data_IF_802358773406
#
_entry.id   IF_802358773406
#
_cell.length_a   1.000
_cell.length_b   1.000
_cell.length_c   1.000
_cell.angle_alpha   90.00
_cell.angle_beta   90.00
_cell.angle_gamma   90.00
#
_symmetry.space_group_name_H-M   'P 1'
#
loop_
_entity.id
_entity.type
_entity.pdbx_description
1 polymer ?
#
# COMPACT_ATOMS: atom_id res chain seq x y z
N UNK A 1 2.17 12.67 -12.82
CA UNK A 1 2.16 13.63 -11.87
C UNK A 1 1.93 13.44 -10.37
N UNK A 2 2.08 12.47 -9.69
CA UNK A 2 2.48 12.92 -8.79
C UNK A 2 3.77 13.48 -8.07
N UNK A 3 5.11 13.37 -8.88
CA UNK A 3 5.99 13.86 -8.54
C UNK A 3 5.64 15.27 -8.71
N UNK A 4 5.38 16.17 -9.94
CA UNK A 4 5.46 17.38 -10.34
C UNK A 4 4.34 18.00 -9.16
N UNK A 5 3.70 17.00 -8.52
CA UNK A 5 2.68 17.81 -7.61
C UNK A 5 3.42 18.36 -6.33
N UNK A 6 4.13 17.12 -6.11
CA UNK A 6 5.00 17.00 -5.07
C UNK A 6 6.09 18.35 -4.96
N UNK A 7 6.61 18.38 -5.83
CA UNK A 7 7.80 19.37 -6.60
C UNK A 7 7.18 20.69 -5.82
N UNK A 8 5.71 20.89 -6.91
CA UNK A 8 4.91 22.42 -6.96
C UNK A 8 4.77 22.76 -5.15
N UNK A 9 4.00 21.64 -4.31
CA UNK A 9 3.72 21.62 -2.84
C UNK A 9 4.91 21.84 -2.32
N UNK A 10 6.38 21.43 -2.72
CA UNK A 10 7.67 21.43 -2.00
C UNK A 10 7.96 22.89 -2.03
N UNK A 11 7.96 23.72 -3.17
CA UNK A 11 8.63 24.92 -3.61
C UNK A 11 9.58 24.21 -4.34
N UNK A 12 9.94 23.18 -4.85
CA UNK A 12 11.24 22.71 -5.32
C UNK A 12 11.41 22.73 -6.44
N UNK A 13 12.12 23.95 -7.34
CA UNK A 13 12.79 24.51 -8.57
C UNK A 13 13.79 23.30 -9.34
N UNK A 14 13.97 23.92 -10.37
CA UNK A 14 15.02 23.39 -11.44
C UNK A 14 16.51 23.30 -10.79
N UNK A 15 16.47 24.68 -10.49
CA UNK A 15 17.88 25.28 -9.64
C UNK A 15 18.18 24.51 -8.14
N UNK A 16 17.52 23.66 -7.75
CA UNK A 16 17.67 23.14 -6.72
C UNK A 16 18.37 21.60 -6.86
N UNK A 17 18.12 21.04 -8.36
CA UNK A 17 18.96 20.22 -8.97
C UNK A 17 18.93 18.63 -7.86
N UNK A 18 17.46 18.63 -7.29
CA UNK A 18 16.90 17.43 -6.69
C UNK A 18 16.32 16.34 -6.96
N UNK A 19 17.09 15.01 -6.94
CA UNK A 19 16.84 14.01 -7.97
C UNK A 19 15.15 13.51 -7.35
N UNK A 20 14.36 12.46 -8.17
CA UNK A 20 12.75 12.68 -8.21
C UNK A 20 12.81 11.24 -7.08
N UNK A 21 13.65 10.34 -6.97
CA UNK A 21 14.04 9.17 -5.82
C UNK A 21 14.06 10.11 -4.54
N UNK A 22 14.60 10.92 -4.40
CA UNK A 22 14.97 11.91 -3.05
C UNK A 22 13.90 12.52 -2.86
N UNK A 23 12.73 13.35 -3.34
CA UNK A 23 11.64 13.28 -3.19
C UNK A 23 11.08 12.64 -3.09
N UNK A 24 10.62 11.39 -3.39
CA UNK A 24 9.68 10.54 -2.91
C UNK A 24 10.43 9.66 -1.68
N UNK A 25 11.43 9.59 -1.11
CA UNK A 25 11.73 9.41 0.23
C UNK A 25 12.05 10.57 0.96
N UNK A 26 11.78 11.94 0.39
CA UNK A 26 11.59 12.73 1.31
C UNK A 26 9.48 12.93 1.85
N UNK A 27 9.18 12.40 1.38
CA UNK A 27 7.50 12.54 0.92
C UNK A 27 6.77 11.04 1.36
N UNK A 28 8.05 10.05 2.10
CA UNK A 28 7.26 8.72 2.29
C UNK A 28 6.57 8.24 1.24
N UNK A 29 6.67 8.37 -0.27
CA UNK A 29 5.52 7.97 -1.47
C UNK A 29 5.85 6.65 -1.34
N UNK A 30 7.53 6.49 -1.58
CA UNK A 30 8.10 5.40 -2.01
C UNK A 30 7.81 4.26 -1.48
N UNK A 31 7.70 4.28 0.09
CA UNK A 31 7.51 3.26 0.94
C UNK A 31 5.72 2.53 0.45
N UNK A 32 4.83 3.76 -0.06
CA UNK A 32 3.16 3.58 -0.09
C UNK A 32 3.11 2.90 -1.11
N UNK A 33 3.68 3.17 -1.98
CA UNK A 33 3.60 2.82 -3.27
C UNK A 33 4.14 1.19 -3.67
N UNK A 34 5.10 0.95 -2.83
CA UNK A 34 5.53 -0.59 -2.89
C UNK A 34 4.84 -0.97 -1.94
N UNK A 35 4.74 -0.78 -1.12
CA UNK A 35 3.69 -1.23 0.12
C UNK A 35 2.02 -2.22 -1.01
N UNK A 36 1.63 -0.91 -1.45
CA UNK A 36 0.37 -0.76 -2.41
C UNK A 36 0.76 -2.23 -3.47
N UNK A 37 1.69 -1.80 -4.07
CA UNK A 37 2.13 -2.77 -5.15
C UNK A 37 2.39 -4.22 -4.94
N UNK A 38 3.16 -4.24 -3.21
CA UNK A 38 3.42 -5.85 -2.96
C UNK A 38 1.84 -6.38 -2.60
N UNK A 39 0.56 -5.84 -2.19
CA UNK A 39 -0.46 -5.84 -1.23
C UNK A 39 -1.21 -6.59 -2.88
N UNK A 40 -1.13 -5.42 -3.79
CA UNK A 40 -1.92 -5.68 -4.91
C UNK A 40 -1.16 -6.88 -6.10
N UNK A 41 -0.15 -7.22 -6.04
CA UNK A 41 0.32 -8.66 -5.71
C UNK A 41 0.03 -9.72 -5.56
N UNK A 42 -0.23 -9.94 -4.01
CA UNK A 42 -1.06 -10.77 -3.43
C UNK A 42 -1.95 -10.89 -3.21
N UNK A 43 -3.13 -9.53 -3.63
CA UNK A 43 -4.43 -9.78 -3.96
C UNK A 43 -4.47 -10.49 -5.56
N UNK A 44 -4.19 -9.94 -5.97
CA UNK A 44 -4.36 -10.41 -7.71
C UNK A 44 -3.86 -12.17 -7.70
N UNK A 45 -2.65 -12.28 -6.31
CA UNK A 45 -2.06 -13.91 -6.92
C UNK A 45 -3.54 -14.69 -6.39
N UNK A 46 -4.42 -14.17 -5.02
CA UNK A 46 -5.21 -14.93 -4.80
C UNK A 46 -6.34 -15.12 -5.84
N UNK A 47 -6.65 -13.95 -6.40
CA UNK A 47 -7.62 -13.82 -7.39
C UNK A 47 -7.34 -14.75 -8.34
N UNK A 48 -6.41 -15.30 -8.85
CA UNK A 48 -5.90 -16.22 -9.60
C UNK A 48 -5.48 -17.41 -9.43
N UNK A 49 -5.41 -17.72 -7.75
CA UNK A 49 -5.16 -18.90 -7.70
C UNK A 49 -6.74 -19.93 -7.83
N UNK A 50 -6.71 -21.57 -7.75
CA UNK A 50 -7.55 -22.25 -7.97
C UNK A 50 -8.48 -21.79 -6.60
N UNK A 51 -9.86 -22.25 -6.47
CA UNK A 51 -11.20 -22.19 -5.97
C UNK A 51 -10.66 -23.09 -4.43
N UNK A 52 -9.88 -24.26 -5.00
CA UNK A 52 -9.82 -25.68 -3.63
C UNK A 52 -8.44 -24.51 -2.58
N UNK A 53 -7.87 -24.00 -3.78
CA UNK A 53 -6.51 -23.39 -2.94
C UNK A 53 -7.21 -22.35 -1.52
N UNK A 54 -6.28 -22.74 -0.13
CA UNK A 54 -6.79 -22.55 1.13
C UNK A 54 -7.22 -20.67 1.12
N UNK A 55 -6.16 -20.15 0.48
CA UNK A 55 -6.00 -18.56 0.31
C UNK A 55 -7.60 -17.85 -0.58
N UNK A 56 -8.04 -18.72 -1.42
CA UNK A 56 -8.95 -18.19 -2.01
C UNK A 56 -9.91 -18.89 -1.52
N UNK A 57 -10.28 -19.81 -0.98
CA UNK A 57 -11.27 -20.04 0.22
C UNK A 57 -11.48 -19.41 1.29
N UNK A 58 -10.32 -18.77 2.18
CA UNK A 58 -10.66 -17.80 3.22
C UNK A 58 -11.26 -16.30 2.87
N UNK A 59 -10.58 -16.56 1.63
CA UNK A 59 -10.74 -14.96 0.85
C UNK A 59 -12.27 -14.92 1.10
N UNK A 60 -12.84 -15.80 -0.13
CA UNK A 60 -14.51 -15.75 -0.21
C UNK A 60 -15.54 -16.37 0.69
N UNK A 61 -15.12 -16.74 1.90
CA UNK A 61 -15.48 -16.55 3.29
C UNK A 61 -15.78 -15.58 2.94
N UNK A 62 -17.54 -15.11 3.66
CA UNK A 62 -18.02 -13.91 4.09
C UNK A 62 -17.73 -14.24 5.51
N UNK A 63 -16.48 -13.96 6.14
CA UNK A 63 -16.48 -13.04 7.42
C UNK A 63 -17.21 -12.32 8.21
N UNK A 64 -18.74 -12.81 8.71
CA UNK A 64 -19.34 -11.83 9.61
C UNK A 64 -18.74 -12.12 10.96
N UNK A 65 -17.96 -11.20 11.21
CA UNK A 65 -16.79 -11.35 12.20
C UNK A 65 -16.27 -9.46 12.61
N UNK A 66 -17.49 -9.07 13.48
CA UNK A 66 -16.80 -7.92 14.49
C UNK A 66 -15.94 -8.78 15.42
N UNK A 67 -14.64 -8.64 15.18
CA UNK A 67 -13.71 -8.84 16.14
C UNK A 67 -13.78 -8.22 17.38
N UNK A 68 -14.23 -8.59 18.07
CA UNK A 68 -14.47 -7.68 19.51
C UNK A 68 -12.73 -7.85 20.09
N UNK A 69 -12.39 -6.85 20.47
CA UNK A 69 -10.86 -6.83 20.81
C UNK A 69 -10.55 -6.77 22.06
N UNK A 70 -10.68 -8.31 22.23
CA UNK A 70 -10.53 -8.61 23.97
C UNK A 70 -10.37 -7.38 24.82
N UNK A 71 -10.78 -7.25 25.93
CA UNK A 71 -10.85 -6.76 27.15
C UNK A 71 -9.78 -6.92 27.98
N UNK A 72 -8.52 -5.55 28.42
CA UNK A 72 -7.05 -5.93 29.43
C UNK A 72 -8.54 -6.33 30.74
N UNK A 73 -8.15 -7.44 31.13
CA UNK A 73 -8.23 -7.71 32.32
C UNK A 73 -7.14 -7.10 33.51
N UNK A 74 -7.69 -6.35 34.40
CA UNK A 74 -7.38 -6.03 35.54
C UNK A 74 -6.80 -7.06 36.63
#
# INVERSE_FOLDING_TARGET
>A
MEIEMLRWMAGITRLDHICNEDIQQHFIVAPITDKLREVLRWFGHVLRTDCDSVCKTVFNLGVTGIRLKGSLKQ
#
